data_IF_874824266846
#
_entry.id   IF_874824266846
#
_cell.length_a   1.000
_cell.length_b   1.000
_cell.length_c   1.000
_cell.angle_alpha   90.00
_cell.angle_beta   90.00
_cell.angle_gamma   90.00
#
_symmetry.space_group_name_H-M   'P 1'
#
loop_
_entity.id
_entity.type
_entity.pdbx_description
1 polymer ?
#
# COMPACT_ATOMS: atom_id res chain seq x y z
N UNK A 1 26.77 4.12 18.69
CA UNK A 1 26.55 4.99 19.33
C UNK A 1 26.99 5.78 20.96
N UNK A 2 27.11 4.69 21.34
CA UNK A 2 27.35 4.44 23.32
C UNK A 2 29.36 4.50 23.29
N UNK A 3 29.69 4.00 22.01
CA UNK A 3 31.48 3.91 21.73
C UNK A 3 32.10 5.18 21.28
N UNK A 4 31.25 6.06 20.03
CA UNK A 4 32.18 7.27 19.45
C UNK A 4 31.24 8.48 20.18
N UNK A 5 31.03 8.91 21.66
CA UNK A 5 30.42 10.18 22.10
C UNK A 5 29.62 11.14 20.68
N UNK A 6 28.55 10.27 20.44
CA UNK A 6 27.79 11.51 19.93
C UNK A 6 26.42 10.64 20.24
N UNK A 7 25.47 12.27 20.08
CA UNK A 7 24.17 12.65 20.23
C UNK A 7 23.47 11.59 19.39
N UNK A 8 22.33 10.74 20.63
CA UNK A 8 21.40 10.16 19.95
C UNK A 8 20.12 10.42 19.90
N UNK A 9 19.31 10.18 18.76
CA UNK A 9 17.85 10.67 18.28
C UNK A 9 17.26 9.52 18.29
N UNK A 10 16.28 8.82 18.84
CA UNK A 10 15.55 8.33 18.13
C UNK A 10 14.07 8.64 17.56
N UNK A 11 14.22 8.69 16.26
CA UNK A 11 13.09 9.21 14.96
C UNK A 11 11.98 7.91 15.20
N UNK A 12 10.94 8.97 15.43
CA UNK A 12 9.18 8.17 14.85
C UNK A 12 9.61 7.16 13.31
N UNK A 13 9.38 6.17 13.24
CA UNK A 13 9.51 5.51 11.97
C UNK A 13 8.63 5.94 10.81
N UNK A 14 7.19 6.32 11.49
CA UNK A 14 5.98 7.31 10.61
C UNK A 14 6.05 8.40 10.42
N UNK A 15 6.97 8.81 11.19
CA UNK A 15 7.57 10.52 11.16
C UNK A 15 8.39 10.47 9.72
N UNK A 16 9.71 9.63 10.04
CA UNK A 16 10.25 9.65 8.63
C UNK A 16 9.69 9.32 7.84
N UNK A 17 8.53 8.26 7.05
CA UNK A 17 7.80 8.37 6.23
C UNK A 17 7.32 9.14 5.58
N UNK A 18 6.79 10.40 6.82
CA UNK A 18 5.62 11.25 6.79
C UNK A 18 6.92 12.67 6.51
N UNK A 19 7.83 12.44 6.38
CA UNK A 19 9.05 13.90 6.43
C UNK A 19 10.12 13.36 4.96
N UNK A 20 9.58 12.10 4.59
CA UNK A 20 11.05 11.62 3.80
C UNK A 20 10.00 12.82 2.45
N UNK A 21 9.86 13.02 1.75
CA UNK A 21 9.24 13.50 0.55
C UNK A 21 9.34 15.52 0.85
N UNK A 22 10.22 15.95 2.00
CA UNK A 22 10.71 16.97 2.20
C UNK A 22 12.18 16.65 2.63
N UNK A 23 12.76 16.00 2.50
CA UNK A 23 14.59 16.17 2.53
C UNK A 23 14.93 16.51 1.47
N UNK A 24 15.86 17.85 1.29
CA UNK A 24 16.88 17.82 0.39
C UNK A 24 16.05 19.69 0.11
N UNK A 25 14.85 19.57 0.18
CA UNK A 25 13.94 20.80 -0.07
C UNK A 25 13.94 22.02 0.78
N UNK A 26 15.58 22.44 0.60
CA UNK A 26 16.29 24.10 1.16
C UNK A 26 15.72 24.96 0.57
N UNK A 27 14.44 25.81 0.71
CA UNK A 27 14.41 27.33 0.23
C UNK A 27 14.39 28.15 1.21
N UNK A 28 15.75 28.84 1.59
CA UNK A 28 15.73 29.88 2.06
C UNK A 28 15.13 30.06 3.89
N UNK A 29 15.61 29.50 4.10
CA UNK A 29 15.46 29.17 6.14
C UNK A 29 14.06 28.79 6.63
N UNK A 30 13.13 28.92 5.33
CA UNK A 30 11.72 28.62 6.05
C UNK A 30 11.42 27.32 6.68
N UNK A 31 10.95 26.95 7.38
CA UNK A 31 10.03 25.31 8.02
C UNK A 31 9.77 24.99 6.79
N UNK A 32 10.28 24.03 5.96
CA UNK A 32 9.37 23.82 4.17
C UNK A 32 8.35 22.71 3.96
N UNK A 33 7.88 22.44 5.72
CA UNK A 33 6.71 21.21 5.59
C UNK A 33 5.24 22.26 5.65
N UNK A 34 4.82 22.45 4.60
CA UNK A 34 3.51 23.31 4.30
C UNK A 34 2.35 22.22 5.04
N UNK A 35 1.36 23.00 5.40
CA UNK A 35 0.04 22.01 5.62
C UNK A 35 -0.32 21.24 4.61
N UNK A 36 -0.72 20.06 4.73
CA UNK A 36 -1.04 18.83 3.29
C UNK A 36 -1.75 17.66 4.25
N UNK A 37 -2.30 16.79 3.71
CA UNK A 37 -2.68 15.66 3.46
C UNK A 37 -1.64 14.57 3.10
N UNK A 38 -0.95 13.73 3.88
CA UNK A 38 -0.25 13.04 3.79
C UNK A 38 -0.60 11.12 3.39
N UNK A 39 -0.97 10.32 2.68
CA UNK A 39 -1.07 9.34 2.58
C UNK A 39 0.24 8.31 2.84
N UNK A 40 0.23 7.85 3.70
CA UNK A 40 1.26 6.37 4.06
C UNK A 40 1.11 4.99 3.78
N UNK A 41 1.87 4.91 2.88
CA UNK A 41 1.59 3.49 1.46
C UNK A 41 2.93 2.52 2.07
N UNK A 42 3.23 1.71 2.97
CA UNK A 42 3.93 0.38 3.14
C UNK A 42 3.46 -0.90 2.88
N UNK A 43 4.73 -1.46 3.29
CA UNK A 43 4.48 -3.11 3.77
C UNK A 43 3.58 -3.35 4.88
N UNK A 44 3.66 -2.46 6.32
CA UNK A 44 2.84 -2.51 7.65
C UNK A 44 2.19 -1.37 7.66
N UNK A 45 1.79 -0.57 6.89
CA UNK A 45 0.96 0.35 7.09
C UNK A 45 0.26 1.34 6.13
N UNK A 46 -0.96 1.32 6.45
CA UNK A 46 -1.73 2.74 5.33
C UNK A 46 -2.58 3.54 6.38
N UNK A 47 -2.27 4.68 6.13
CA UNK A 47 -2.63 5.46 6.68
C UNK A 47 -2.79 6.83 6.32
N UNK A 48 -3.93 7.95 6.59
CA UNK A 48 -3.65 8.93 5.66
C UNK A 48 -3.84 10.26 7.35
N UNK A 49 -3.16 10.82 7.32
CA UNK A 49 -2.47 12.19 8.38
C UNK A 49 -2.66 13.85 7.38
N UNK A 50 -3.46 14.37 8.28
CA UNK A 50 -3.57 15.85 8.11
C UNK A 50 -1.72 16.34 8.80
N UNK A 51 -0.93 17.25 7.65
CA UNK A 51 0.19 17.55 8.31
C UNK A 51 0.00 18.99 8.39
N UNK A 52 0.04 19.24 9.61
CA UNK A 52 -0.07 20.64 10.02
C UNK A 52 1.24 21.81 10.09
N UNK A 53 2.33 20.71 10.42
CA UNK A 53 3.60 21.16 10.26
C UNK A 53 4.55 20.21 11.11
N UNK A 54 6.06 20.87 11.17
CA UNK A 54 6.81 19.78 11.80
C UNK A 54 6.23 19.34 13.41
N UNK A 55 6.28 18.18 13.35
CA UNK A 55 5.52 17.43 14.85
C UNK A 55 3.84 17.87 15.16
N UNK A 56 3.38 18.37 14.00
CA UNK A 56 1.74 18.78 14.12
C UNK A 56 0.95 17.72 13.33
N UNK A 57 0.62 16.49 13.26
CA UNK A 57 0.35 15.63 13.05
C UNK A 57 -0.79 15.31 13.51
N UNK A 58 -1.84 14.69 12.47
CA UNK A 58 -3.62 14.22 12.92
C UNK A 58 -3.30 13.14 11.92
N UNK A 59 -3.77 12.14 12.49
CA UNK A 59 -4.31 10.79 11.52
C UNK A 59 -5.71 10.79 11.81
N UNK A 60 -6.01 10.95 10.96
CA UNK A 60 -7.12 10.92 9.98
C UNK A 60 -8.00 9.83 9.26
N UNK A 61 -7.25 8.51 9.35
CA UNK A 61 -7.69 7.44 8.91
C UNK A 61 -6.52 6.63 8.78
N UNK A 62 -6.57 5.12 8.51
CA UNK A 62 -6.11 3.90 8.84
C UNK A 62 -6.21 2.38 8.69
N UNK A 63 -5.50 1.74 7.70
CA UNK A 63 -6.09 0.64 7.47
C UNK A 63 -6.80 -0.48 9.03
N UNK A 64 -8.38 -0.95 8.98
CA UNK A 64 -8.57 -1.62 10.05
C UNK A 64 -8.51 -3.11 9.78
N UNK A 65 -7.69 -3.36 9.01
CA UNK A 65 -7.43 -5.03 8.40
C UNK A 65 -5.82 -4.78 7.79
N UNK A 66 -5.10 -5.62 6.57
CA UNK A 66 -4.11 -5.37 6.14
C UNK A 66 -3.45 -4.02 6.03
N UNK A 67 -1.79 -3.97 5.57
CA UNK A 67 -1.51 -2.96 5.09
C UNK A 67 -1.88 -3.32 3.43
N UNK A 68 -2.04 -2.07 2.68
CA UNK A 68 -1.95 -1.99 1.06
C UNK A 68 -0.70 -2.99 0.79
N UNK A 69 0.23 -2.85 1.56
CA UNK A 69 2.10 -3.28 0.55
C UNK A 69 1.05 -4.83 1.24
N UNK A 70 1.13 -5.01 2.04
CA UNK A 70 0.98 -6.32 2.87
C UNK A 70 -0.25 -7.48 2.20
N UNK A 71 -1.25 -6.88 1.50
CA UNK A 71 -2.51 -6.89 0.96
C UNK A 71 -1.96 -7.56 -0.52
N UNK A 72 -0.97 -6.50 -1.40
CA UNK A 72 -0.30 -7.05 -2.52
C UNK A 72 0.55 -8.16 -1.98
N UNK A 73 1.31 -8.47 -1.30
CA UNK A 73 2.29 -9.00 -1.24
C UNK A 73 0.74 -10.72 -0.90
N UNK A 74 0.22 -10.87 -0.28
CA UNK A 74 -0.90 -12.07 -0.25
C UNK A 74 -1.27 -12.25 -1.18
N UNK A 75 -1.97 -10.96 -2.19
CA UNK A 75 -2.96 -11.90 -3.58
C UNK A 75 -1.40 -12.11 -3.98
N UNK A 76 -0.16 -11.71 -4.42
CA UNK A 76 0.72 -12.20 -5.26
C UNK A 76 1.22 -13.85 -4.89
N UNK A 77 1.30 -13.89 -3.96
CA UNK A 77 1.72 -15.11 -3.33
C UNK A 77 0.02 -16.20 -3.45
N UNK A 78 -0.70 -15.69 -4.12
CA UNK A 78 -2.29 -16.58 -3.99
C UNK A 78 -2.18 -16.72 -5.56
N UNK A 79 -1.75 -15.77 -6.30
CA UNK A 79 -1.93 -16.08 -7.80
C UNK A 79 -0.23 -16.63 -8.31
N UNK A 80 0.72 -16.93 -7.70
CA UNK A 80 1.81 -17.61 -7.79
C UNK A 80 3.47 -16.96 -8.29
N UNK A 81 3.26 -15.40 -7.57
CA UNK A 81 4.37 -14.40 -7.77
C UNK A 81 5.27 -14.59 -6.35
N UNK A 82 6.06 -13.88 -6.87
CA UNK A 82 7.65 -14.51 -5.92
C UNK A 82 7.35 -13.15 -4.83
N UNK A 83 8.10 -12.71 -4.12
CA UNK A 83 8.66 -11.84 -3.08
C UNK A 83 9.28 -10.71 -2.95
N UNK A 84 9.18 -9.49 -3.51
CA UNK A 84 7.84 -8.77 -2.94
C UNK A 84 6.66 -8.83 -4.26
N UNK A 85 5.58 -9.00 -3.71
CA UNK A 85 4.33 -9.42 -4.68
C UNK A 85 4.05 -7.83 -5.13
N UNK A 86 4.44 -6.94 -4.53
CA UNK A 86 3.76 -5.49 -5.10
C UNK A 86 4.31 -5.12 -6.67
N UNK A 87 5.65 -5.13 -6.44
CA UNK A 87 6.42 -4.95 -7.78
C UNK A 87 6.34 -6.12 -8.97
N UNK A 88 5.89 -7.20 -8.68
CA UNK A 88 5.06 -8.31 -9.59
C UNK A 88 3.97 -8.30 -10.35
N UNK A 89 3.33 -7.48 -9.29
CA UNK A 89 1.65 -7.83 -9.90
C UNK A 89 2.04 -6.00 -10.54
N UNK A 90 2.54 -5.15 -10.03
CA UNK A 90 2.84 -4.20 -11.07
C UNK A 90 2.86 -4.38 -12.27
N UNK A 91 4.24 -5.31 -12.76
CA UNK A 91 4.73 -6.25 -13.90
C UNK A 91 3.79 -6.36 -14.82
N UNK A 92 2.91 -7.59 -14.34
CA UNK A 92 2.13 -7.92 -14.63
C UNK A 92 0.76 -7.33 -15.35
N UNK A 93 0.06 -6.43 -14.31
CA UNK A 93 -0.60 -5.48 -14.71
C UNK A 93 -0.65 -4.31 -15.76
N UNK A 94 0.69 -3.66 -15.99
CA UNK A 94 1.11 -2.98 -17.09
C UNK A 94 0.05 -3.62 -18.62
N UNK A 95 0.43 -5.00 -18.68
CA UNK A 95 -0.30 -5.98 -20.00
C UNK A 95 -1.47 -5.77 -19.61
N UNK A 96 -2.34 -5.88 -18.45
CA UNK A 96 -3.90 -6.19 -18.17
C UNK A 96 -4.94 -5.54 -18.82
N UNK A 97 -5.66 -6.23 -18.62
CA UNK A 97 -6.87 -5.36 -19.09
C UNK A 97 -7.67 -5.25 -17.52
N UNK A 98 -7.79 -3.91 -17.07
CA UNK A 98 -8.09 -3.30 -15.35
C UNK A 98 -9.73 -3.42 -15.48
N UNK A 99 -10.40 -3.76 -16.61
CA UNK A 99 -11.89 -3.80 -16.21
C UNK A 99 -12.56 -5.04 -16.46
N UNK A 100 -11.08 -5.99 -16.80
CA UNK A 100 -11.56 -7.72 -16.18
C UNK A 100 -12.67 -7.95 -15.43
N UNK A 101 -12.09 -7.53 -14.44
CA UNK A 101 -12.56 -8.19 -13.21
C UNK A 101 -13.11 -7.25 -12.42
N UNK A 102 -14.49 -7.61 -11.70
CA UNK A 102 -15.02 -6.34 -10.63
C UNK A 102 -14.33 -6.88 -9.14
N UNK A 103 -13.47 -5.80 -8.57
CA UNK A 103 -12.87 -6.18 -7.62
C UNK A 103 -13.57 -5.04 -6.32
N UNK A 104 -13.90 -5.23 -5.06
CA UNK A 104 -14.43 -4.72 -4.04
C UNK A 104 -13.63 -3.49 -3.66
N UNK A 105 -14.07 -2.71 -3.59
CA UNK A 105 -13.53 -1.12 -2.67
C UNK A 105 -14.05 -1.08 -1.40
N UNK A 106 -13.62 -1.74 -0.26
CA UNK A 106 -14.16 -1.53 1.19
C UNK A 106 -14.26 -0.08 1.40
N UNK A 107 -14.75 0.19 2.32
CA UNK A 107 -14.98 1.36 3.23
C UNK A 107 -15.12 2.60 2.19
N UNK A 108 -15.75 2.81 0.83
CA UNK A 108 -16.15 3.93 0.28
C UNK A 108 -16.51 4.77 1.35
N UNK A 109 -16.28 5.79 1.20
CA UNK A 109 -16.74 7.18 2.18
C UNK A 109 -16.50 7.36 3.64
N UNK A 110 -15.35 6.26 3.73
CA UNK A 110 -14.89 6.49 5.61
C UNK A 110 -13.42 6.86 5.13
N UNK A 111 -12.85 7.73 6.09
CA UNK A 111 -11.50 8.01 5.90
C UNK A 111 -10.60 6.90 5.95
N UNK A 112 -10.85 5.36 7.03
CA UNK A 112 -10.06 4.23 6.86
C UNK A 112 -10.02 3.44 5.75
N UNK A 113 -9.23 2.48 5.90
CA UNK A 113 -8.75 1.26 4.47
C UNK A 113 -9.16 0.13 5.14
N UNK A 114 -9.53 -0.65 4.28
CA UNK A 114 -9.38 -2.42 4.12
C UNK A 114 -9.62 -2.73 3.30
N UNK A 115 -8.95 -3.80 2.94
CA UNK A 115 -7.86 -4.84 2.05
C UNK A 115 -8.50 -6.18 2.05
N UNK A 116 -9.65 -6.59 3.42
CA UNK A 116 -10.00 -7.90 3.17
C UNK A 116 -10.55 -8.53 2.37
N UNK A 117 -11.48 -7.89 2.23
CA UNK A 117 -12.24 -7.80 1.17
C UNK A 117 -12.03 -8.31 -0.54
N UNK A 118 -11.05 -7.90 -0.81
CA UNK A 118 -10.06 -7.53 -2.45
C UNK A 118 -9.25 -9.01 -2.19
N UNK A 119 -8.73 -9.65 -0.95
CA UNK A 119 -8.46 -10.67 -0.91
C UNK A 119 -9.11 -11.31 -1.07
N UNK A 120 -10.12 -11.79 -0.19
CA UNK A 120 -11.21 -12.72 -0.04
C UNK A 120 -11.79 -13.12 -1.99
N UNK A 121 -12.22 -11.80 -2.62
CA UNK A 121 -12.35 -11.80 -4.11
C UNK A 121 -11.56 -12.55 -4.65
N UNK A 122 -10.10 -12.29 -4.78
CA UNK A 122 -9.15 -13.00 -5.18
C UNK A 122 -9.25 -14.66 -5.22
N UNK A 123 -9.14 -14.79 -4.05
CA UNK A 123 -9.11 -16.27 -3.09
C UNK A 123 -10.52 -16.71 -4.17
N UNK A 124 -11.65 -16.24 -4.36
CA UNK A 124 -12.67 -16.85 -4.74
C UNK A 124 -12.68 -16.63 -6.78
N UNK A 125 -12.19 -15.89 -7.03
CA UNK A 125 -12.07 -15.83 -8.24
C UNK A 125 -10.82 -16.82 -8.64
N UNK A 126 -9.88 -17.09 -8.16
CA UNK A 126 -8.86 -18.01 -8.82
C UNK A 126 -9.69 -19.37 -9.70
N UNK A 127 -10.27 -20.68 -8.82
CA UNK A 127 -10.77 -21.38 -9.02
C UNK A 127 -11.86 -21.29 -10.11
N UNK A 128 -12.63 -20.16 -10.53
CA UNK A 128 -13.67 -19.82 -11.34
C UNK A 128 -13.03 -19.75 -13.17
N UNK A 129 -11.86 -19.17 -12.85
CA UNK A 129 -10.51 -19.21 -13.90
C UNK A 129 -10.48 -20.31 -14.37
N UNK A 130 -9.86 -20.75 -13.17
CA UNK A 130 -9.44 -22.15 -13.87
C UNK A 130 -9.93 -23.28 -14.29
N UNK A 131 -11.25 -22.87 -14.38
CA UNK A 131 -12.54 -23.73 -14.86
C UNK A 131 -12.80 -23.33 -15.97
N UNK A 132 -13.13 -22.19 -16.34
CA UNK A 132 -13.03 -21.79 -17.29
C UNK A 132 -11.86 -21.81 -18.48
N UNK A 133 -10.87 -22.04 -17.83
CA UNK A 133 -9.65 -22.47 -18.86
C UNK A 133 -9.81 -24.06 -19.27
N UNK A 134 -10.37 -24.89 -18.41
CA UNK A 134 -10.28 -26.29 -18.41
C UNK A 134 -11.53 -26.64 -19.23
N UNK A 135 -12.24 -25.88 -19.90
CA UNK A 135 -13.59 -26.23 -20.24
C UNK A 135 -13.25 -25.37 -21.83
N UNK A 136 -12.79 -24.43 -21.79
CA UNK A 136 -12.36 -24.17 -23.12
C UNK A 136 -11.30 -24.91 -23.96
N UNK A 137 -10.29 -25.60 -23.12
CA UNK A 137 -9.41 -26.41 -23.70
C UNK A 137 -9.78 -27.78 -24.12
N UNK A 138 -11.12 -28.05 -23.34
CA UNK A 138 -11.81 -29.41 -23.67
C UNK A 138 -12.76 -29.24 -24.70
N UNK A 139 -13.55 -28.16 -25.06
CA UNK A 139 -14.19 -28.05 -26.65
C UNK A 139 -13.41 -27.83 -27.50
N UNK A 140 -12.13 -28.01 -27.51
CA UNK A 140 -11.88 -27.75 -29.29
C UNK A 140 -10.97 -28.58 -29.60
N UNK A 141 -11.94 -29.65 -29.05
CA UNK A 141 -11.31 -31.60 -30.04
C UNK A 141 -12.18 -32.14 -30.41
#
# INVERSE_FOLDING_TARGET
>A
AIGFGKRYLGVNHLEGHLLSPFFGVEKNGDNVIKPNVSLIVSGGHTMLVIVCGLTNYQVIGHTVDDAAGEAFDKVAKMIGFGYPGGPEIEKHARGGNPKRFDFPRSMLGSQNFSFSGLKTAVRYLLPKIARSLRIFSAGNH
#
